data_IF_836048636541
#
_entry.id   IF_836048636541
#
_cell.length_a   1.000
_cell.length_b   1.000
_cell.length_c   1.000
_cell.angle_alpha   90.00
_cell.angle_beta   90.00
_cell.angle_gamma   90.00
#
_symmetry.space_group_name_H-M   'P 1'
#
loop_
_entity.id
_entity.type
_entity.pdbx_description
1 polymer ?
#
# COMPACT_ATOMS: atom_id res chain seq x y z
N UNK A 1 -22.25 6.80 2.90
CA UNK A 1 -21.34 8.08 2.13
C UNK A 1 -20.60 8.42 3.48
N UNK A 2 -20.65 7.59 4.19
CA UNK A 2 -19.90 7.64 5.87
C UNK A 2 -18.51 7.04 5.86
N UNK A 3 -18.64 5.82 5.23
CA UNK A 3 -17.46 4.88 5.29
C UNK A 3 -16.08 5.34 3.94
N UNK A 4 -16.85 6.05 2.90
CA UNK A 4 -15.54 6.73 2.06
C UNK A 4 -14.73 8.30 3.10
N UNK A 5 -16.08 8.70 3.58
CA UNK A 5 -15.34 9.96 4.52
C UNK A 5 -14.97 9.80 5.26
N UNK A 6 -14.47 8.26 6.15
CA UNK A 6 -13.90 8.28 7.37
C UNK A 6 -12.90 7.66 6.54
N UNK A 7 -12.53 6.89 5.98
CA UNK A 7 -11.54 6.30 5.21
C UNK A 7 -10.51 6.95 3.97
N UNK A 8 -11.56 8.35 3.68
CA UNK A 8 -10.53 9.14 2.74
C UNK A 8 -10.07 10.38 4.28
N UNK A 9 -10.50 10.62 4.95
CA UNK A 9 -9.69 11.48 5.75
C UNK A 9 -8.63 10.40 6.39
N UNK A 10 -8.55 9.42 6.15
CA UNK A 10 -6.95 8.68 6.50
C UNK A 10 -5.70 9.29 5.89
N UNK A 11 -5.30 9.57 6.97
CA UNK A 11 -3.31 9.98 6.86
C UNK A 11 -2.91 9.20 5.43
N UNK A 12 -3.15 8.11 5.28
CA UNK A 12 -2.69 7.12 3.97
C UNK A 12 -3.23 7.80 2.94
N UNK A 13 -4.24 8.37 2.63
CA UNK A 13 -5.10 8.81 1.89
C UNK A 13 -4.61 10.30 1.06
N UNK A 14 -4.63 10.85 2.08
CA UNK A 14 -3.51 12.10 1.82
C UNK A 14 -2.17 11.91 1.19
N UNK A 15 -1.62 10.86 1.89
CA UNK A 15 -0.63 10.70 1.95
C UNK A 15 -0.17 10.16 -0.05
N UNK A 16 -1.31 9.22 -0.14
CA UNK A 16 -0.43 9.28 -1.53
C UNK A 16 -1.03 9.79 -2.77
N UNK A 17 -2.40 10.78 -2.41
CA UNK A 17 -2.62 11.81 -3.05
C UNK A 17 -1.28 12.77 -3.39
N UNK A 18 0.19 13.23 -2.81
CA UNK A 18 1.36 13.76 -3.26
C UNK A 18 1.62 12.98 -4.37
N UNK A 19 1.59 11.87 -4.53
CA UNK A 19 1.94 11.06 -5.93
C UNK A 19 1.00 11.77 -6.91
N UNK A 20 -0.47 11.93 -7.46
CA UNK A 20 -0.59 12.82 -8.36
C UNK A 20 -0.09 13.44 -9.37
N UNK A 21 0.75 14.74 -8.43
CA UNK A 21 1.83 15.36 -9.69
C UNK A 21 2.89 14.92 -10.48
N UNK A 22 3.72 13.60 -9.71
CA UNK A 22 4.08 12.87 -9.84
C UNK A 22 3.90 11.73 -11.62
N UNK A 23 3.11 10.84 -11.05
CA UNK A 23 2.07 9.82 -12.28
C UNK A 23 1.86 10.85 -13.17
N UNK A 24 1.15 11.71 -13.23
CA UNK A 24 0.73 12.52 -14.18
C UNK A 24 1.66 13.53 -14.89
N UNK A 25 2.25 13.19 -15.11
CA UNK A 25 3.83 13.93 -15.77
C UNK A 25 4.23 12.92 -17.03
N UNK A 26 3.76 12.31 -16.94
CA UNK A 26 4.46 11.42 -18.25
C UNK A 26 3.43 11.17 -18.89
N UNK A 27 1.97 11.26 -18.82
CA UNK A 27 0.76 11.75 -20.45
C UNK A 27 0.77 13.56 -20.44
N UNK A 28 1.50 14.10 -21.63
CA UNK A 28 1.44 15.52 -21.79
C UNK A 28 0.14 15.74 -22.34
N UNK A 29 -1.45 15.05 -21.61
CA UNK A 29 -2.66 15.30 -21.70
C UNK A 29 -3.48 16.56 -20.97
N UNK A 30 -3.63 17.83 -21.53
CA UNK A 30 -4.33 19.33 -20.72
C UNK A 30 -5.31 18.45 -19.93
N UNK A 31 -5.23 19.50 -18.31
CA UNK A 31 -6.43 18.74 -17.25
C UNK A 31 -7.78 19.48 -18.54
N UNK A 32 -8.47 18.73 -17.85
CA UNK A 32 -9.65 18.95 -18.08
C UNK A 32 -10.58 19.67 -17.12
N UNK A 33 -10.76 21.02 -17.40
CA UNK A 33 -11.96 21.75 -17.07
C UNK A 33 -12.28 21.83 -15.42
N UNK A 34 -11.72 23.38 -15.14
CA UNK A 34 -11.95 23.58 -14.16
C UNK A 34 -13.22 24.56 -14.21
N UNK A 35 -14.36 23.92 -14.15
CA UNK A 35 -15.86 24.70 -13.74
C UNK A 35 -15.89 24.29 -11.94
N UNK A 36 -16.28 25.75 -11.46
CA UNK A 36 -16.97 26.06 -10.15
C UNK A 36 -18.49 25.18 -10.07
N UNK A 37 -18.32 23.49 -9.43
CA UNK A 37 -20.00 23.36 -9.02
C UNK A 37 -19.75 23.50 -7.60
N UNK A 38 -20.63 23.82 -6.47
CA UNK A 38 -21.18 24.06 -5.70
C UNK A 38 -21.07 22.76 -4.34
N UNK A 39 -21.31 21.81 -5.28
CA UNK A 39 -21.35 20.12 -4.78
C UNK A 39 -20.23 19.21 -4.97
N UNK A 40 -18.91 20.36 -5.13
CA UNK A 40 -17.10 19.78 -5.53
C UNK A 40 -16.80 18.76 -5.00
N UNK A 41 -16.74 19.41 -3.37
CA UNK A 41 -15.94 18.62 -2.35
C UNK A 41 -16.01 17.03 -2.30
N UNK A 42 -17.49 16.66 -2.06
CA UNK A 42 -17.87 15.19 -1.79
C UNK A 42 -17.56 14.69 -3.50
N UNK A 43 -17.93 14.78 -4.12
CA UNK A 43 -17.27 14.56 -5.86
C UNK A 43 -16.43 14.19 -5.94
N UNK A 44 -15.55 15.27 -5.71
CA UNK A 44 -13.87 15.14 -5.65
C UNK A 44 -13.26 14.07 -4.66
N UNK A 45 -13.96 13.86 -3.60
CA UNK A 45 -12.99 13.28 -2.86
C UNK A 45 -13.48 11.45 -3.50
N UNK A 46 -14.94 11.13 -3.50
CA UNK A 46 -15.14 10.37 -4.28
C UNK A 46 -14.02 9.52 -5.54
N UNK A 47 -14.23 10.60 -6.57
CA UNK A 47 -13.59 10.45 -7.86
C UNK A 47 -12.17 10.32 -7.61
N UNK A 48 -11.64 10.77 -6.24
CA UNK A 48 -10.14 10.63 -5.79
C UNK A 48 -10.06 9.14 -4.89
N UNK A 49 -11.16 8.81 -4.36
CA UNK A 49 -11.24 7.23 -4.12
C UNK A 49 -11.17 6.24 -5.19
N UNK A 50 -11.97 6.53 -6.10
CA UNK A 50 -12.17 5.16 -7.30
C UNK A 50 -10.86 5.83 -7.92
N UNK A 51 -10.10 6.60 -7.79
CA UNK A 51 -8.46 6.34 -8.71
C UNK A 51 -8.22 5.56 -8.26
N UNK A 52 -8.38 5.13 -6.70
CA UNK A 52 -7.19 4.09 -6.59
C UNK A 52 -7.36 2.72 -6.95
N UNK A 53 -8.90 2.69 -6.98
CA UNK A 53 -9.81 1.05 -6.71
C UNK A 53 -9.55 0.41 -7.74
N UNK A 54 -9.18 0.83 -9.12
CA UNK A 54 -8.75 0.47 -10.27
C UNK A 54 -7.43 -0.61 -10.33
N UNK A 55 -6.44 -0.39 -9.02
CA UNK A 55 -4.98 -0.46 -9.13
C UNK A 55 -4.05 0.26 -9.91
N UNK A 56 -4.49 0.67 -11.12
CA UNK A 56 -3.64 1.23 -11.79
C UNK A 56 -2.70 2.51 -11.49
N UNK A 57 -3.78 3.37 -10.46
CA UNK A 57 -2.41 4.47 -10.12
C UNK A 57 -1.61 4.47 -9.14
N UNK A 58 -1.96 3.17 -8.35
CA UNK A 58 -1.09 2.55 -7.38
C UNK A 58 -0.32 1.69 -7.85
N UNK A 59 -0.22 1.14 -8.73
CA UNK A 59 0.74 0.52 -9.71
C UNK A 59 2.23 1.68 -10.72
N UNK A 60 1.16 2.54 -11.17
CA UNK A 60 2.17 3.91 -11.06
C UNK A 60 3.05 4.37 -10.13
N UNK A 61 2.13 4.70 -8.70
CA UNK A 61 2.86 5.05 -7.73
C UNK A 61 3.97 4.15 -7.27
N UNK A 62 4.47 2.92 -6.92
CA UNK A 62 5.00 2.21 -7.34
C UNK A 62 6.12 2.23 -7.79
N UNK A 63 5.75 2.07 -9.50
CA UNK A 63 6.85 2.09 -10.64
C UNK A 63 7.76 3.81 -10.22
N UNK A 64 6.83 4.71 -9.17
CA UNK A 64 7.50 6.09 -9.25
C UNK A 64 8.59 5.48 -7.83
N UNK A 65 8.32 4.61 -7.51
CA UNK A 65 8.88 4.47 -5.99
C UNK A 65 10.32 3.37 -6.07
N UNK A 66 9.64 2.18 -7.39
CA UNK A 66 10.96 1.42 -7.85
C UNK A 66 10.75 1.28 -9.13
N UNK A 67 11.65 1.67 -9.81
CA UNK A 67 11.82 1.67 -11.43
C UNK A 67 12.65 1.04 -11.85
N UNK A 68 12.26 -0.56 -11.58
CA UNK A 68 12.37 -1.60 -11.87
C UNK A 68 12.13 -1.74 -13.60
N UNK A 69 13.37 -2.46 -14.04
CA UNK A 69 12.87 -2.68 -15.87
C UNK A 69 12.26 -3.71 -16.05
N UNK A 70 12.22 -4.31 -14.81
CA UNK A 70 11.02 -5.56 -15.45
C UNK A 70 9.39 -5.51 -14.94
N UNK A 71 8.72 -4.29 -15.28
CA UNK A 71 8.08 -4.15 -15.17
C UNK A 71 6.35 -4.84 -16.63
N UNK A 72 5.36 -5.25 -15.10
CA UNK A 72 4.50 -6.01 -16.04
C UNK A 72 3.28 -4.83 -17.02
N UNK A 73 2.75 -5.30 -17.41
CA UNK A 73 2.15 -4.35 -18.41
C UNK A 73 0.44 -4.45 -17.58
N UNK A 74 -0.23 -2.77 -17.81
CA UNK A 74 -1.45 -2.46 -16.81
C UNK A 74 -2.25 -3.00 -17.61
N UNK A 75 -3.32 -3.07 -17.31
CA UNK A 75 -4.88 -3.61 -18.23
C UNK A 75 -5.74 -1.97 -18.02
N UNK A 76 -5.86 -1.39 -18.63
CA UNK A 76 -6.76 -0.27 -18.41
C UNK A 76 -7.79 -0.79 -20.06
N UNK A 77 -8.54 -0.74 -19.54
CA UNK A 77 -10.02 -0.72 -20.80
C UNK A 77 -11.09 0.81 -20.57
N UNK A 78 -11.07 1.45 -20.03
CA UNK A 78 -11.40 2.68 -19.70
C UNK A 78 -12.99 2.37 -19.41
N UNK A 79 -13.43 0.76 -19.09
CA UNK A 79 -14.91 0.30 -17.97
C UNK A 79 -14.18 0.06 -16.92
N UNK A 80 -15.28 -0.02 -16.19
CA UNK A 80 -14.73 -0.86 -14.73
C UNK A 80 -15.35 -2.34 -14.71
N UNK A 81 -13.85 -3.12 -14.67
CA UNK A 81 -13.80 -4.49 -15.23
C UNK A 81 -13.09 -5.04 -13.98
N UNK A 82 -13.94 -6.03 -13.03
CA UNK A 82 -13.79 -6.60 -11.60
C UNK A 82 -12.50 -7.58 -11.88
N UNK A 83 -12.06 -7.99 -13.39
CA UNK A 83 -11.10 -8.93 -13.60
C UNK A 83 -9.98 -8.33 -14.01
N UNK A 84 -9.97 -6.84 -14.41
CA UNK A 84 -8.78 -6.20 -14.69
C UNK A 84 -8.00 -5.60 -13.37
N UNK A 85 -9.27 -4.88 -12.10
CA UNK A 85 -8.89 -4.74 -11.17
C UNK A 85 -8.21 -5.74 -10.07
N UNK A 86 -8.95 -6.79 -10.14
CA UNK A 86 -7.76 -8.12 -9.93
C UNK A 86 -6.60 -8.32 -10.55
N UNK A 87 -5.91 -7.95 -11.79
CA UNK A 87 -4.98 -8.61 -12.29
C UNK A 87 -3.91 -6.96 -12.39
N UNK A 88 -4.56 -5.81 -12.07
CA UNK A 88 -3.77 -4.91 -11.86
C UNK A 88 -3.59 -4.72 -10.23
N UNK A 89 -4.19 -5.09 -8.81
CA UNK A 89 -4.11 -5.07 -7.39
C UNK A 89 -3.06 -6.71 -7.57
N UNK A 90 -2.87 -7.89 -8.44
CA UNK A 90 -2.09 -8.69 -8.31
C UNK A 90 -0.92 -8.61 -8.68
N UNK A 91 -0.52 -7.84 -9.97
CA UNK A 91 0.78 -6.92 -10.33
C UNK A 91 1.28 -6.29 -9.07
N UNK A 92 0.55 -5.11 -8.40
CA UNK A 92 0.95 -4.49 -7.21
C UNK A 92 1.39 -5.73 -6.43
N UNK A 93 0.72 -6.44 -5.95
CA UNK A 93 1.23 -7.57 -4.92
C UNK A 93 2.13 -7.89 -5.02
N UNK A 94 2.39 -8.23 -6.28
CA UNK A 94 3.98 -9.33 -6.97
C UNK A 94 5.06 -8.18 -6.58
N UNK A 95 4.91 -6.58 -6.83
CA UNK A 95 5.77 -5.41 -6.92
C UNK A 95 6.20 -5.08 -5.49
N UNK A 96 5.19 -4.90 -5.18
CA UNK A 96 5.38 -5.35 -3.13
C UNK A 96 5.85 -6.04 -2.61
N UNK A 97 5.61 -7.53 -2.96
CA UNK A 97 6.57 -8.50 -2.61
C UNK A 97 7.72 -8.70 -2.62
N UNK A 98 7.90 -8.31 -4.19
CA UNK A 98 9.46 -8.26 -4.80
C UNK A 98 10.62 -7.56 -4.19
N UNK A 99 9.96 -6.07 -4.19
CA UNK A 99 10.62 -5.45 -3.32
C UNK A 99 11.16 -5.43 -1.54
N UNK A 100 9.83 -5.89 -1.48
CA UNK A 100 10.37 -5.83 -0.10
C UNK A 100 11.26 -7.38 0.44
N UNK A 101 11.25 -8.40 -0.05
CA UNK A 101 12.10 -9.23 -0.29
C UNK A 101 13.59 -9.06 -0.82
N UNK A 102 13.59 -8.88 -1.86
CA UNK A 102 14.95 -8.77 -2.94
C UNK A 102 15.40 -7.43 -2.49
N UNK A 103 14.49 -6.29 -2.65
CA UNK A 103 15.90 -4.84 -2.38
C UNK A 103 15.42 -4.23 -1.10
N UNK A 104 14.64 -4.34 -0.09
CA UNK A 104 14.65 -4.19 1.21
C UNK A 104 15.26 -5.11 2.19
N UNK A 105 15.49 -6.41 1.49
CA UNK A 105 15.74 -8.48 2.86
C UNK A 105 14.67 -8.45 3.65
N UNK A 106 13.41 -8.06 3.94
CA UNK A 106 12.39 -8.62 4.86
C UNK A 106 11.43 -8.85 4.05
N UNK A 107 10.84 -9.67 5.07
CA UNK A 107 9.47 -10.71 4.71
C UNK A 107 8.23 -9.92 5.58
N UNK A 108 7.66 -9.77 4.63
CA UNK A 108 5.79 -9.32 4.96
C UNK A 108 4.97 -10.32 5.75
N UNK A 109 4.96 -10.20 7.01
CA UNK A 109 4.28 -11.45 8.30
C UNK A 109 3.02 -11.35 7.58
N UNK A 110 2.07 -10.48 7.93
CA UNK A 110 1.08 -9.76 7.39
C UNK A 110 0.17 -10.15 6.14
N UNK A 111 -0.80 -10.90 6.14
CA UNK A 111 -2.09 -10.89 5.43
C UNK A 111 -1.84 -10.27 3.70
N UNK A 112 -1.31 -10.41 2.84
CA UNK A 112 -1.02 -9.47 1.97
C UNK A 112 -2.49 -9.07 1.06
N UNK A 113 -2.55 -8.02 0.61
CA UNK A 113 -3.92 -7.27 0.31
C UNK A 113 -4.47 -8.81 -0.31
N UNK A 114 -6.14 -8.71 -0.25
CA UNK A 114 -7.01 -9.62 -0.95
C UNK A 114 -7.43 -9.35 -1.79
N UNK A 115 -6.79 -9.51 -2.98
CA UNK A 115 -7.10 -8.66 -4.58
C UNK A 115 -8.35 -9.04 -5.18
N UNK A 116 -9.29 -10.17 -4.43
CA UNK A 116 -10.18 -10.49 -5.26
C UNK A 116 -11.43 -10.06 -4.59
N UNK A 117 -10.87 -9.46 -3.15
CA UNK A 117 -11.96 -8.41 -1.89
C UNK A 117 -11.91 -7.10 -2.99
N UNK A 118 -10.62 -6.75 -3.44
CA UNK A 118 -10.22 -5.25 -4.04
C UNK A 118 -10.97 -5.38 -5.15
N UNK A 119 -11.01 -6.38 -5.79
CA UNK A 119 -11.08 -6.13 -7.41
C UNK A 119 -13.01 -6.31 -7.44
N UNK A 120 -13.77 -7.18 -6.08
CA UNK A 120 -15.32 -6.61 -6.14
C UNK A 120 -15.80 -5.84 -6.07
N UNK A 121 -16.40 -4.48 -5.02
CA UNK A 121 -17.26 -3.57 -4.71
C UNK A 121 -16.16 -2.94 -4.20
N UNK A 122 -15.42 -1.56 -4.28
CA UNK A 122 -14.25 -1.12 -3.47
C UNK A 122 -14.86 -0.23 -2.72
N UNK A 123 -16.55 0.10 -2.62
CA UNK A 123 -17.02 0.71 -1.68
C UNK A 123 -17.44 -0.27 0.04
N UNK A 124 -17.38 -1.63 0.18
CA UNK A 124 -17.00 -2.32 1.28
C UNK A 124 -16.45 -1.83 1.89
N UNK A 125 -16.75 -2.35 3.30
CA UNK A 125 -15.51 -2.40 4.27
C UNK A 125 -14.38 -2.91 4.36
N UNK A 126 -14.90 -4.34 3.60
CA UNK A 126 -13.52 -5.25 3.40
C UNK A 126 -12.55 -4.40 2.50
N UNK A 127 -13.15 -3.95 1.23
CA UNK A 127 -12.33 -3.33 0.42
C UNK A 127 -11.55 -2.18 0.86
N UNK A 128 -12.00 -1.47 1.75
CA UNK A 128 -11.22 -0.44 2.00
C UNK A 128 -10.28 -0.88 3.38
N UNK A 129 -10.15 -1.52 4.04
CA UNK A 129 -9.50 -2.45 4.40
C UNK A 129 -8.49 -2.96 3.81
N UNK A 130 -8.77 -3.67 3.04
CA UNK A 130 -7.46 -3.83 1.94
C UNK A 130 -6.89 -3.17 1.64
N UNK A 131 -7.64 -1.81 0.93
CA UNK A 131 -7.01 -1.14 0.30
C UNK A 131 -5.89 -0.69 0.90
N UNK A 132 -6.11 -0.27 2.32
CA UNK A 132 -5.59 0.41 3.54
C UNK A 132 -4.41 -0.37 3.60
N UNK A 133 -4.46 -1.38 3.86
CA UNK A 133 -3.21 -2.62 3.87
C UNK A 133 -2.08 -2.23 2.98
N UNK A 134 -2.64 -2.55 1.66
CA UNK A 134 -1.99 -1.93 0.35
C UNK A 134 -1.07 -0.54 0.57
N UNK A 135 -2.01 0.47 0.64
CA UNK A 135 -1.40 1.68 0.90
C UNK A 135 -0.02 1.63 2.63
N UNK A 136 -0.38 1.08 2.95
CA UNK A 136 0.64 0.99 4.16
C UNK A 136 1.74 0.24 3.98
N UNK A 137 1.62 -1.14 2.82
CA UNK A 137 3.24 -1.53 1.93
C UNK A 137 3.67 -0.71 1.43
N UNK A 138 2.80 0.38 0.41
CA UNK A 138 3.47 1.49 -0.56
C UNK A 138 4.23 2.35 0.06
N UNK A 139 3.66 2.86 1.59
CA UNK A 139 4.16 4.11 2.34
C UNK A 139 5.86 2.66 3.15
N UNK A 140 5.81 1.73 3.33
CA UNK A 140 7.10 1.04 3.50
C UNK A 140 8.05 0.81 2.37
N UNK A 141 7.39 0.95 1.47
CA UNK A 141 8.29 0.63 0.02
C UNK A 141 9.12 2.13 0.12
N UNK A 142 8.28 3.36 -0.02
CA UNK A 142 8.44 4.57 -0.09
C UNK A 142 9.57 5.27 0.94
N UNK A 143 9.35 4.59 1.92
CA UNK A 143 9.82 5.31 3.04
C UNK A 143 11.50 4.67 3.05
N UNK A 144 11.76 3.34 2.60
CA UNK A 144 12.68 2.42 2.73
C UNK A 144 13.61 2.14 1.54
N UNK A 145 13.14 2.92 0.73
CA UNK A 145 13.46 2.83 -0.85
C UNK A 145 14.74 4.09 -0.93
N UNK A 146 15.44 3.87 -1.90
CA UNK A 146 16.59 4.57 -2.74
C UNK A 146 16.25 6.72 -2.31
N UNK A 147 15.06 6.79 -3.25
CA UNK A 147 14.79 8.34 -3.52
C UNK A 147 13.42 8.24 -1.95
N UNK A 148 14.14 8.00 -0.86
CA UNK A 148 13.07 7.93 0.35
C UNK A 148 13.22 9.32 1.18
N UNK A 149 14.51 10.13 0.93
CA UNK A 149 14.59 11.49 1.35
C UNK A 149 13.45 12.12 0.62
N UNK A 150 13.23 12.22 -0.88
CA UNK A 150 12.26 12.95 -1.70
C UNK A 150 11.17 12.58 -0.96
N UNK A 151 10.49 11.79 -0.35
CA UNK A 151 8.61 11.23 -0.05
C UNK A 151 8.83 11.93 1.30
N UNK A 152 10.07 11.53 2.30
CA UNK A 152 9.30 12.06 3.48
C UNK A 152 9.47 13.67 3.68
N UNK A 153 10.13 14.22 2.93
CA UNK A 153 10.05 15.70 2.41
C UNK A 153 8.54 16.15 1.82
N UNK A 154 8.46 15.17 1.30
CA UNK A 154 6.73 15.49 0.88
C UNK A 154 5.80 15.27 1.93
N UNK A 155 6.03 14.25 3.28
CA UNK A 155 5.26 14.02 4.30
C UNK A 155 5.05 15.04 5.13
N UNK A 156 6.41 15.55 5.24
CA UNK A 156 6.93 16.99 6.48
C UNK A 156 6.19 18.23 5.82
N UNK A 157 5.60 18.38 4.10
CA UNK A 157 4.89 19.50 3.88
C UNK A 157 3.27 19.14 4.34
N UNK A 158 2.57 18.03 5.33
CA UNK A 158 1.19 17.85 5.20
C UNK A 158 1.64 18.32 6.79
N UNK A 159 -0.22 18.49 6.81
CA UNK A 159 -0.38 19.49 8.59
C UNK A 159 0.73 18.19 9.56
N UNK A 160 0.53 18.67 10.60
CA UNK A 160 0.94 18.37 12.16
C UNK A 160 0.20 17.06 12.40
N UNK A 161 -0.68 16.98 12.55
CA UNK A 161 -2.00 15.69 12.71
C UNK A 161 -1.50 14.23 11.60
N UNK A 162 -1.99 14.94 10.07
CA UNK A 162 -1.59 13.66 9.36
C UNK A 162 -0.11 13.19 9.70
N UNK A 163 0.73 13.91 9.91
CA UNK A 163 2.01 14.20 9.89
C UNK A 163 2.40 12.61 11.40
N UNK A 164 1.73 12.85 12.04
CA UNK A 164 2.12 12.14 13.07
C UNK A 164 0.78 10.67 13.06
N UNK A 165 -0.23 10.96 12.60
CA UNK A 165 -0.34 9.05 11.64
C UNK A 165 0.38 8.80 11.00
N UNK A 166 0.54 9.42 9.90
CA UNK A 166 1.85 8.86 9.17
C UNK A 166 2.98 8.29 9.64
N UNK A 167 3.54 8.88 10.65
CA UNK A 167 4.57 8.50 11.24
C UNK A 167 4.68 7.21 11.97
N UNK A 168 3.12 7.10 12.76
CA UNK A 168 2.35 5.87 13.17
C UNK A 168 2.64 4.66 12.33
N UNK A 169 1.89 4.72 11.09
CA UNK A 169 2.23 3.88 9.93
C UNK A 169 3.26 3.81 9.81
N UNK A 170 4.38 4.18 9.79
CA UNK A 170 5.93 4.11 9.58
C UNK A 170 6.27 3.21 10.28
N UNK A 171 6.05 3.23 11.57
CA UNK A 171 6.87 2.87 12.58
C UNK A 171 5.92 0.89 12.83
N UNK A 172 4.91 1.44 11.89
CA UNK A 172 3.94 -0.26 11.97
C UNK A 172 4.76 -1.40 11.04
N UNK A 173 4.65 -0.47 9.78
CA UNK A 173 5.33 -1.20 8.79
C UNK A 173 6.67 -1.33 8.47
N UNK A 174 7.53 -1.25 9.45
CA UNK A 174 9.13 -0.61 9.36
C UNK A 174 9.80 -1.41 10.77
N UNK A 175 8.59 -1.19 11.91
CA UNK A 175 9.89 -1.77 13.64
C UNK A 175 8.78 -2.78 13.81
N UNK A 176 7.53 -2.93 13.26
CA UNK A 176 6.77 -4.31 13.80
C UNK A 176 7.09 -5.58 13.33
N UNK A 177 7.25 -6.44 14.20
CA UNK A 177 8.22 -8.01 14.12
C UNK A 177 6.57 -8.83 13.86
N UNK A 178 5.50 -7.71 13.87
CA UNK A 178 4.10 -8.82 13.19
C UNK A 178 3.65 -8.19 11.71
N UNK A 179 4.23 -7.24 11.23
CA UNK A 179 3.76 -6.59 10.15
C UNK A 179 5.15 -7.07 9.41
N UNK A 180 6.17 -6.57 9.56
CA UNK A 180 7.56 -7.02 8.35
C UNK A 180 8.64 -7.59 9.80
N UNK A 181 9.36 -8.29 8.78
CA UNK A 181 10.55 -9.37 9.87
C UNK A 181 11.57 -9.26 8.64
N UNK A 182 12.53 -8.46 9.73
CA UNK A 182 14.08 -8.12 8.57
C UNK A 182 14.57 -10.04 8.50
N UNK A 183 15.16 -9.97 7.23
CA UNK A 183 15.94 -11.45 6.63
C UNK A 183 17.31 -11.81 7.16
N UNK A 184 17.91 -10.46 7.48
CA UNK A 184 19.47 -10.08 7.64
C UNK A 184 19.34 -10.77 9.16
N UNK A 185 20.18 -11.90 9.41
CA UNK A 185 20.21 -12.16 10.85
C UNK A 185 21.15 -10.85 11.91
N UNK A 186 21.54 -10.62 11.27
CA UNK A 186 23.03 -9.35 11.63
C UNK A 186 22.03 -8.35 12.54
N UNK A 187 20.64 -7.59 11.55
CA UNK A 187 19.81 -6.71 11.82
C UNK A 187 18.78 -7.15 13.27
N UNK A 188 18.42 -8.49 13.05
CA UNK A 188 18.06 -9.64 13.81
C UNK A 188 18.06 -9.15 15.40
N UNK A 189 19.48 -9.78 15.36
CA UNK A 189 20.69 -9.90 16.68
C UNK A 189 20.85 -8.33 17.35
N UNK A 190 20.56 -6.83 16.72
CA UNK A 190 20.45 -6.20 17.68
C UNK A 190 19.18 -5.94 18.48
N UNK A 191 18.28 -6.54 17.89
CA UNK A 191 16.91 -6.83 19.07
C UNK A 191 17.10 -7.23 19.78
N UNK A 192 17.10 -6.06 20.85
CA UNK A 192 17.66 -6.98 22.45
C UNK A 192 16.61 -7.09 23.50
N UNK A 193 16.29 -8.11 24.47
CA UNK A 193 15.19 -8.19 25.12
C UNK A 193 13.86 -8.42 25.16
N UNK A 194 12.98 -7.93 25.11
CA UNK A 194 11.48 -8.32 24.77
C UNK A 194 11.13 -7.80 23.54
N UNK A 195 11.70 -7.38 22.46
CA UNK A 195 11.83 -7.43 20.99
C UNK A 195 11.93 -8.75 20.47
N UNK A 196 13.04 -9.22 21.07
CA UNK A 196 13.37 -10.74 20.74
C UNK A 196 12.54 -11.97 20.71
N UNK A 197 11.75 -11.78 22.10
CA UNK A 197 10.60 -12.47 22.50
C UNK A 197 9.01 -12.38 21.46
N UNK A 198 9.03 -10.72 20.84
CA UNK A 198 8.15 -10.58 20.15
C UNK A 198 8.11 -10.81 18.70
N UNK A 199 9.58 -10.63 18.13
CA UNK A 199 10.30 -12.04 16.70
C UNK A 199 9.72 -13.31 17.18
N UNK A 200 10.46 -14.25 17.92
CA UNK A 200 10.37 -15.55 18.06
C UNK A 200 8.67 -15.93 18.39
N UNK A 201 8.17 -15.19 19.27
CA UNK A 201 6.48 -15.57 18.96
C UNK A 201 5.29 -15.20 17.78
N UNK A 202 6.31 -14.63 17.05
CA UNK A 202 5.99 -14.13 15.56
C UNK A 202 5.99 -15.09 15.11
N UNK A 203 7.36 -15.54 14.94
CA UNK A 203 7.47 -16.45 13.67
C UNK A 203 7.12 -17.61 14.19
N UNK A 204 6.80 -18.44 15.28
CA UNK A 204 6.05 -19.68 16.07
C UNK A 204 4.91 -19.70 15.67
N UNK A 205 4.15 -18.40 15.55
CA UNK A 205 2.67 -18.33 15.17
C UNK A 205 2.44 -19.12 13.77
N UNK A 206 3.70 -18.07 13.04
CA UNK A 206 3.45 -17.77 11.44
C UNK A 206 3.78 -19.51 11.17
N UNK A 207 4.96 -20.30 11.77
CA UNK A 207 4.78 -21.29 11.84
C UNK A 207 3.80 -22.62 12.24
N UNK A 208 3.49 -22.12 12.62
CA UNK A 208 1.87 -22.88 12.97
C UNK A 208 0.77 -23.03 12.38
N UNK A 209 0.52 -21.75 11.80
CA UNK A 209 -0.38 -21.45 10.54
C UNK A 209 -0.11 -21.99 9.61
N UNK A 210 1.15 -22.08 9.22
CA UNK A 210 1.47 -22.88 7.69
C UNK A 210 1.66 -24.33 8.31
N UNK A 211 1.54 -25.00 9.02
CA UNK A 211 1.31 -26.45 9.78
C UNK A 211 -0.15 -26.71 9.37
N UNK A 212 -1.08 -26.02 10.00
CA UNK A 212 -2.28 -25.86 9.89
C UNK A 212 -2.83 -25.59 8.28
N UNK A 213 -2.11 -25.11 7.71
CA UNK A 213 -2.62 -24.97 6.46
C UNK A 213 -2.31 -26.36 5.27
N UNK A 214 -1.15 -26.57 6.00
CA UNK A 214 -0.41 -27.87 5.14
C UNK A 214 -1.35 -29.82 5.16
N UNK A 215 -1.56 -29.17 6.65
CA UNK A 215 -2.72 -30.37 7.25
C UNK A 215 -3.87 -30.25 6.74
N UNK A 216 -4.48 -29.06 6.55
CA UNK A 216 -5.84 -28.68 6.15
C UNK A 216 -5.89 -28.93 4.18
N UNK A 217 -4.86 -29.14 3.40
CA UNK A 217 -4.87 -29.29 1.83
C UNK A 217 -4.20 -30.83 1.96
N UNK A 218 -4.15 -31.89 3.00
CA UNK A 218 -3.84 -33.08 2.90
C UNK A 218 -5.18 -34.03 3.13
N UNK A 219 -6.20 -33.08 3.28
CA UNK A 219 -7.64 -34.08 3.68
C UNK A 219 -8.47 -33.59 2.50
#
# INVERSE_FOLDING_TARGET
>A
MEIIENSWEGALAQWVQLFEKMVDREDGVPLYSQYMEVNSVSQSTRDRYLRLTNGIFLNEVMRVIDPNPKVERLYDSGRDDHMLRVQNFSILNRHLRAFYQEDLQQLILMSLPNVAILGQDPLTEAAVEELRRLLLLLLGCAVQCERKETFIQQIQSLDIETQAAIASCIQQVTQDPRVVLPLQWEELVEVEGADLQLVFSSMAKQIQSLLAQRDTHLE
#
